data_IF_472777754510
#
_entry.id   IF_472777754510
#
_cell.length_a   1.000
_cell.length_b   1.000
_cell.length_c   1.000
_cell.angle_alpha   90.00
_cell.angle_beta   90.00
_cell.angle_gamma   90.00
#
_symmetry.space_group_name_H-M   'P 1'
#
loop_
_entity.id
_entity.type
_entity.pdbx_description
1 polymer ?
#
# COMPACT_ATOMS: atom_id res chain seq x y z
N UNK A 1 3.27 -32.75 -57.00
CA UNK A 1 2.95 -31.42 -56.52
C UNK A 1 3.67 -30.39 -56.91
N UNK A 2 3.08 -28.92 -57.68
CA UNK A 2 4.14 -28.35 -58.24
C UNK A 2 4.36 -27.56 -56.79
N UNK A 3 5.56 -27.11 -56.79
CA UNK A 3 6.17 -26.07 -55.37
C UNK A 3 5.26 -24.77 -55.55
N UNK A 4 4.58 -24.27 -56.55
CA UNK A 4 3.58 -23.01 -56.34
C UNK A 4 2.65 -23.92 -55.58
N UNK A 5 2.00 -24.77 -56.00
CA UNK A 5 0.88 -25.09 -54.80
C UNK A 5 0.88 -25.17 -53.27
N UNK A 6 2.30 -25.55 -53.20
CA UNK A 6 2.98 -25.62 -51.65
C UNK A 6 2.74 -24.15 -50.86
N UNK A 7 3.33 -23.07 -51.98
CA UNK A 7 3.69 -21.72 -51.54
C UNK A 7 2.16 -21.39 -51.20
N UNK A 8 1.05 -21.23 -52.22
CA UNK A 8 -0.15 -20.94 -52.17
C UNK A 8 -0.66 -21.33 -50.48
N UNK A 9 -0.20 -22.91 -49.76
CA UNK A 9 -1.02 -23.05 -48.99
C UNK A 9 -0.65 -22.53 -47.49
N UNK A 10 0.38 -22.56 -48.12
CA UNK A 10 1.85 -22.12 -47.12
C UNK A 10 1.26 -20.38 -46.67
N UNK A 11 1.02 -19.40 -47.73
CA UNK A 11 0.80 -17.83 -48.01
C UNK A 11 -1.08 -18.31 -46.81
N UNK A 12 -2.16 -19.01 -47.58
CA UNK A 12 -3.21 -18.98 -47.29
C UNK A 12 -3.74 -19.66 -45.71
N UNK A 13 -2.31 -20.52 -45.32
CA UNK A 13 -2.55 -20.60 -43.70
C UNK A 13 -2.15 -19.27 -42.71
N UNK A 14 -1.27 -18.98 -43.41
CA UNK A 14 -0.60 -17.61 -42.70
C UNK A 14 -1.34 -16.28 -42.47
N UNK A 15 -2.23 -16.41 -43.33
CA UNK A 15 -3.50 -15.55 -43.83
C UNK A 15 -4.51 -15.84 -42.72
N UNK A 16 -5.23 -16.69 -42.71
CA UNK A 16 -6.03 -17.83 -42.12
C UNK A 16 -5.57 -17.24 -40.82
N UNK A 17 -4.15 -17.74 -40.09
CA UNK A 17 -3.52 -17.69 -39.01
C UNK A 17 -4.07 -16.15 -38.70
N UNK A 18 -3.69 -15.13 -39.45
CA UNK A 18 -3.68 -13.61 -39.11
C UNK A 18 -4.78 -13.00 -38.71
N UNK A 19 -5.92 -13.57 -39.68
CA UNK A 19 -7.63 -13.53 -39.34
C UNK A 19 -7.88 -13.86 -38.40
N UNK A 20 -7.24 -15.05 -37.69
CA UNK A 20 -8.04 -15.59 -36.53
C UNK A 20 -7.26 -14.77 -35.47
N UNK A 21 -6.16 -14.09 -35.35
CA UNK A 21 -5.15 -13.68 -34.42
C UNK A 21 -5.91 -11.93 -34.30
N UNK A 22 -6.61 -11.40 -35.43
CA UNK A 22 -7.37 -10.26 -35.37
C UNK A 22 -8.80 -10.70 -34.79
N UNK A 23 -9.28 -11.47 -34.98
CA UNK A 23 -10.50 -11.70 -34.44
C UNK A 23 -10.77 -12.22 -32.90
N UNK A 24 -9.73 -12.92 -32.76
CA UNK A 24 -9.44 -13.56 -31.17
C UNK A 24 -8.98 -11.54 -30.72
N UNK A 25 -8.10 -10.87 -30.83
CA UNK A 25 -8.12 -9.93 -30.01
C UNK A 25 -9.17 -8.83 -30.20
N UNK A 26 -10.18 -8.73 -31.33
CA UNK A 26 -11.36 -8.52 -31.86
C UNK A 26 -12.48 -8.87 -30.27
N UNK A 27 -12.06 -10.08 -30.17
CA UNK A 27 -13.13 -10.75 -29.27
C UNK A 27 -12.99 -10.49 -27.85
N UNK A 28 -12.01 -9.52 -27.41
CA UNK A 28 -11.65 -9.48 -25.61
C UNK A 28 -12.84 -8.61 -25.39
N UNK A 29 -13.89 -8.08 -26.04
CA UNK A 29 -14.50 -6.82 -25.51
C UNK A 29 -15.81 -7.19 -24.75
N UNK A 30 -16.04 -8.72 -24.33
CA UNK A 30 -17.23 -8.69 -22.89
C UNK A 30 -16.83 -9.08 -21.53
N UNK A 31 -15.56 -9.99 -21.92
CA UNK A 31 -14.99 -10.41 -20.54
C UNK A 31 -13.88 -10.12 -19.63
N UNK A 32 -13.44 -8.29 -20.66
CA UNK A 32 -11.98 -8.11 -19.46
C UNK A 32 -11.97 -7.20 -18.29
N UNK A 33 -13.58 -6.99 -17.52
CA UNK A 33 -13.84 -6.30 -16.64
C UNK A 33 -13.26 -7.15 -15.58
N UNK A 34 -13.54 -8.57 -15.49
CA UNK A 34 -13.56 -9.50 -14.25
C UNK A 34 -11.65 -9.43 -14.88
N UNK A 35 -11.66 -9.90 -15.41
CA UNK A 35 -9.92 -10.23 -15.20
C UNK A 35 -8.95 -9.24 -14.80
N UNK A 36 -9.51 -8.22 -15.40
CA UNK A 36 -8.44 -6.51 -14.94
C UNK A 36 -8.99 -6.45 -13.31
N UNK A 37 -10.47 -6.85 -12.93
CA UNK A 37 -10.56 -6.22 -11.58
C UNK A 37 -10.19 -7.50 -10.24
N UNK A 38 -9.66 -9.05 -11.26
CA UNK A 38 -9.34 -10.00 -10.39
C UNK A 38 -7.42 -9.58 -10.84
N UNK A 39 -7.53 -9.33 -11.43
CA UNK A 39 -5.62 -8.65 -11.59
C UNK A 39 -5.50 -7.70 -10.45
N UNK A 40 -6.02 -6.74 -10.61
CA UNK A 40 -5.47 -5.54 -9.84
C UNK A 40 -6.27 -5.33 -8.42
N UNK A 41 -7.26 -6.16 -7.92
CA UNK A 41 -7.64 -6.34 -7.11
C UNK A 41 -8.06 -4.75 -6.53
N UNK A 42 -7.72 -4.59 -5.06
CA UNK A 42 -7.47 -3.05 -4.47
C UNK A 42 -7.51 -1.69 -5.42
N UNK A 43 -6.22 -2.12 -6.15
CA UNK A 43 -5.76 -0.97 -7.26
C UNK A 43 -7.49 -0.45 -8.55
N UNK A 44 -8.10 -1.71 -8.62
CA UNK A 44 -9.54 -1.19 -9.38
C UNK A 44 -10.13 -0.68 -8.68
N UNK A 45 -10.79 -0.95 -7.31
CA UNK A 45 -11.63 -0.16 -6.65
C UNK A 45 -10.50 1.22 -6.48
N UNK A 46 -9.58 1.55 -6.01
CA UNK A 46 -8.66 2.95 -6.17
C UNK A 46 -8.90 3.41 -7.54
N UNK A 47 -8.96 3.15 -8.50
CA UNK A 47 -8.77 3.81 -10.21
C UNK A 47 -10.12 4.24 -10.51
N UNK A 48 -11.01 3.30 -9.77
CA UNK A 48 -13.05 2.92 -10.03
C UNK A 48 -13.43 4.70 -8.99
N UNK A 49 -12.37 4.75 -7.83
CA UNK A 49 -12.74 5.98 -6.89
C UNK A 49 -12.45 6.96 -7.58
N UNK A 50 -11.10 7.24 -8.57
CA UNK A 50 -10.44 8.28 -8.93
C UNK A 50 -11.49 8.89 -10.35
N UNK A 51 -12.15 7.62 -11.11
CA UNK A 51 -13.12 8.04 -11.88
C UNK A 51 -14.49 8.25 -11.49
N UNK A 52 -14.65 8.31 -10.02
CA UNK A 52 -16.20 8.87 -10.02
C UNK A 52 -16.69 7.46 -10.44
N UNK A 53 -16.57 6.44 -10.42
CA UNK A 53 -17.67 4.77 -10.72
C UNK A 53 -17.57 4.94 -12.00
N UNK A 54 -17.06 5.62 -12.76
CA UNK A 54 -16.44 5.14 -13.87
C UNK A 54 -15.82 4.27 -14.48
N UNK A 55 -16.74 2.46 -14.27
CA UNK A 55 -16.09 1.19 -14.86
C UNK A 55 -15.04 1.30 -16.32
N UNK A 56 -16.09 2.21 -17.25
CA UNK A 56 -15.06 2.40 -18.28
C UNK A 56 -13.72 2.81 -18.48
N UNK A 57 -13.51 3.99 -18.12
CA UNK A 57 -12.62 4.95 -18.09
C UNK A 57 -11.57 4.33 -16.78
N UNK A 58 -12.19 3.75 -16.05
CA UNK A 58 -11.09 2.86 -15.17
C UNK A 58 -10.62 1.33 -15.35
N UNK A 59 -11.30 0.81 -16.66
CA UNK A 59 -10.90 -0.56 -17.55
C UNK A 59 -9.74 -0.01 -18.30
N UNK A 60 -10.25 1.30 -19.32
CA UNK A 60 -9.25 1.86 -20.12
C UNK A 60 -7.43 2.38 -19.93
N UNK A 61 -7.86 2.71 -18.34
CA UNK A 61 -6.52 3.21 -17.67
C UNK A 61 -5.62 2.14 -17.44
N UNK A 62 -6.49 0.99 -16.76
CA UNK A 62 -5.59 0.06 -16.10
C UNK A 62 -5.12 -1.22 -17.12
N UNK A 63 -5.55 -1.00 -18.53
CA UNK A 63 -5.53 -2.10 -19.62
C UNK A 63 -4.53 -1.02 -20.22
N UNK A 64 -4.11 0.60 -20.32
CA UNK A 64 -3.16 1.14 -20.95
C UNK A 64 -2.03 0.72 -19.66
N UNK A 65 -2.25 0.58 -18.58
CA UNK A 65 -0.71 0.80 -17.85
C UNK A 65 -0.27 -1.17 -17.95
N UNK A 66 -0.88 -1.75 -18.31
CA UNK A 66 -0.98 -3.66 -18.27
C UNK A 66 -0.19 -3.49 -19.38
N UNK A 67 -0.31 -2.74 -20.52
CA UNK A 67 0.08 -2.76 -22.16
C UNK A 67 1.45 -1.62 -21.86
N UNK A 68 1.71 -0.88 -20.65
CA UNK A 68 3.08 0.10 -21.11
C UNK A 68 3.95 -0.47 -19.94
N UNK A 69 3.34 -1.65 -19.33
CA UNK A 69 4.02 -2.33 -18.28
C UNK A 69 4.37 -3.63 -17.98
N UNK A 70 3.39 -3.97 -18.23
CA UNK A 70 3.25 -5.40 -18.46
C UNK A 70 3.93 -6.43 -18.90
N UNK A 71 4.97 -5.76 -20.03
CA UNK A 71 5.86 -6.73 -20.88
C UNK A 71 7.35 -6.99 -20.31
N UNK A 72 7.47 -6.59 -19.41
CA UNK A 72 9.09 -6.18 -18.73
C UNK A 72 9.13 -7.33 -17.87
N UNK A 73 9.93 -7.83 -17.39
CA UNK A 73 10.36 -8.50 -16.37
C UNK A 73 10.94 -8.42 -15.34
N UNK A 74 10.35 -7.66 -14.13
CA UNK A 74 11.88 -7.07 -13.36
C UNK A 74 12.59 -8.23 -13.09
N UNK A 75 13.68 -7.68 -12.64
CA UNK A 75 14.81 -8.34 -12.07
C UNK A 75 14.75 -9.06 -11.06
N UNK A 76 15.39 -10.38 -11.08
CA UNK A 76 15.73 -11.18 -9.98
C UNK A 76 16.92 -10.70 -8.92
N UNK A 77 16.45 -10.76 -7.39
CA UNK A 77 16.86 -10.36 -6.12
C UNK A 77 17.88 -11.52 -5.62
N UNK A 78 19.28 -11.19 -5.63
CA UNK A 78 20.22 -12.62 -5.27
C UNK A 78 19.51 -12.75 -4.08
N UNK A 79 20.33 -14.02 -3.35
CA UNK A 79 19.38 -14.42 -1.97
C UNK A 79 20.47 -13.38 -1.00
N UNK A 80 22.11 -13.10 -1.39
CA UNK A 80 22.40 -11.99 -0.86
C UNK A 80 22.00 -10.48 -0.87
N UNK A 81 21.69 -9.91 -1.97
CA UNK A 81 20.64 -8.93 -1.96
C UNK A 81 19.59 -9.26 -0.90
N UNK A 82 18.86 -10.25 -0.65
CA UNK A 82 17.71 -10.87 0.01
C UNK A 82 18.35 -10.18 1.57
N UNK A 83 18.82 -11.02 1.79
CA UNK A 83 19.74 -10.34 3.39
C UNK A 83 20.07 -9.78 3.36
N UNK A 84 20.86 -8.75 2.96
CA UNK A 84 21.09 -7.62 2.74
C UNK A 84 20.16 -6.51 3.31
N UNK A 85 19.09 -6.57 2.31
CA UNK A 85 17.89 -6.02 2.40
C UNK A 85 16.85 -6.06 3.63
N UNK A 86 17.07 -7.09 3.96
CA UNK A 86 16.58 -7.78 5.31
C UNK A 86 16.78 -7.02 6.11
N UNK A 87 18.15 -7.41 6.43
CA UNK A 87 19.03 -6.45 7.78
C UNK A 87 18.62 -5.12 7.70
N UNK A 88 18.47 -4.11 6.33
CA UNK A 88 18.54 -2.86 6.70
C UNK A 88 17.14 -2.65 6.75
N UNK A 89 16.42 -3.38 6.99
CA UNK A 89 14.55 -3.49 7.00
C UNK A 89 14.24 -3.57 8.48
N UNK A 90 14.65 -4.52 8.99
CA UNK A 90 14.60 -4.73 10.24
C UNK A 90 15.69 -3.59 11.48
N UNK A 91 16.87 -3.37 10.96
CA UNK A 91 17.75 -1.87 11.48
C UNK A 91 16.55 -0.64 11.30
N UNK A 92 15.49 -0.38 10.05
CA UNK A 92 15.07 0.49 10.34
C UNK A 92 13.80 0.53 11.44
N UNK A 93 12.95 -0.97 11.14
CA UNK A 93 11.68 -1.40 12.15
C UNK A 93 12.49 -1.07 13.78
N UNK A 94 13.90 -1.13 14.10
CA UNK A 94 14.14 -1.07 15.79
C UNK A 94 14.19 0.24 16.05
N UNK A 95 14.52 1.18 15.35
CA UNK A 95 14.74 2.64 15.69
C UNK A 95 13.31 3.08 15.68
N UNK A 96 12.19 2.45 14.79
CA UNK A 96 10.97 3.29 14.67
C UNK A 96 10.12 3.36 15.99
N UNK A 97 10.75 3.05 16.87
CA UNK A 97 9.48 3.57 18.40
C UNK A 97 10.22 5.15 18.92
N UNK A 98 11.45 5.17 18.62
CA UNK A 98 12.16 6.67 18.82
C UNK A 98 12.50 7.78 18.23
N UNK A 99 12.70 7.29 16.69
CA UNK A 99 12.58 7.79 15.63
C UNK A 99 11.78 7.37 14.09
N UNK A 100 10.50 7.45 14.45
CA UNK A 100 8.92 7.15 13.35
C UNK A 100 9.41 7.61 12.00
N UNK A 101 9.31 9.32 11.71
CA UNK A 101 9.48 9.85 10.85
C UNK A 101 11.07 9.45 9.81
N UNK A 102 12.06 9.59 10.44
CA UNK A 102 12.79 9.24 9.99
C UNK A 102 12.92 7.18 9.49
N UNK A 103 12.44 6.29 10.37
CA UNK A 103 12.41 5.04 9.65
C UNK A 103 11.41 5.07 9.01
N UNK A 104 10.50 5.60 9.02
CA UNK A 104 9.78 5.97 7.34
C UNK A 104 10.14 6.28 6.56
N UNK A 105 11.10 7.46 6.34
CA UNK A 105 11.48 8.42 5.23
C UNK A 105 12.69 6.89 4.76
N UNK A 106 13.63 6.26 5.54
CA UNK A 106 14.43 5.00 5.33
C UNK A 106 14.05 4.03 4.57
N UNK A 107 12.03 3.55 5.45
CA UNK A 107 11.63 2.42 4.65
C UNK A 107 10.99 2.97 3.57
N UNK A 108 10.79 3.96 2.82
CA UNK A 108 10.77 4.73 1.42
C UNK A 108 11.67 4.88 0.46
N UNK A 109 12.82 4.89 0.94
CA UNK A 109 14.23 5.44 0.22
C UNK A 109 14.69 3.83 -0.25
N UNK A 110 14.45 2.74 0.94
CA UNK A 110 14.91 1.21 0.95
C UNK A 110 13.58 0.57 -0.63
N UNK A 111 12.45 0.95 -0.29
CA UNK A 111 11.88 -0.01 -1.28
C UNK A 111 11.59 0.66 -2.74
N UNK A 112 12.03 2.18 -2.88
CA UNK A 112 12.16 3.04 -4.13
C UNK A 112 13.48 2.30 -4.82
N UNK A 113 14.80 2.62 -3.80
CA UNK A 113 16.17 1.60 -4.42
C UNK A 113 15.38 -0.08 -4.59
N UNK A 114 15.44 -0.82 -3.90
CA UNK A 114 14.70 -2.50 -4.48
C UNK A 114 14.04 -1.84 -5.42
N UNK A 115 13.08 -1.44 -6.25
CA UNK A 115 12.36 -1.53 -7.25
C UNK A 115 13.38 -0.63 -8.39
N UNK A 116 14.11 0.36 -8.13
CA UNK A 116 15.19 1.22 -9.27
C UNK A 116 15.87 -0.48 -9.58
N UNK A 117 16.44 -1.22 -8.71
CA UNK A 117 17.92 -2.30 -9.09
C UNK A 117 16.94 -3.59 -9.91
N UNK A 118 15.59 -3.40 -9.19
CA UNK A 118 14.61 -4.23 -9.88
C UNK A 118 13.92 -3.56 -11.62
N UNK A 119 14.64 -2.98 -12.03
CA UNK A 119 14.37 -1.91 -13.18
C UNK A 119 13.03 -1.25 -13.50
N UNK A 120 12.24 -0.97 -11.87
CA UNK A 120 11.45 -0.11 -11.85
C UNK A 120 11.92 1.37 -12.13
N UNK A 121 10.65 2.57 -13.16
CA UNK A 121 11.06 3.55 -13.19
C UNK A 121 11.49 4.41 -11.50
N UNK A 122 11.81 5.14 -11.81
CA UNK A 122 12.40 5.92 -10.11
C UNK A 122 11.25 6.27 -9.36
N UNK A 123 11.23 7.26 -8.23
CA UNK A 123 10.21 6.67 -7.43
C UNK A 123 9.36 8.27 -7.47
N UNK A 124 10.64 9.39 -7.98
CA UNK A 124 10.18 10.89 -8.81
C UNK A 124 9.39 10.83 -9.71
N UNK A 125 9.48 9.67 -10.62
CA UNK A 125 8.48 9.37 -11.86
C UNK A 125 7.83 9.48 -11.92
N UNK A 126 6.45 9.80 -12.20
CA UNK A 126 5.13 9.78 -12.35
C UNK A 126 4.33 8.27 -12.93
N UNK A 127 5.37 7.66 -13.43
CA UNK A 127 4.94 6.61 -13.63
C UNK A 127 5.58 5.01 -12.98
N UNK A 128 5.73 5.43 -11.51
CA UNK A 128 6.55 4.61 -10.80
C UNK A 128 5.67 3.64 -9.91
N UNK A 129 4.94 4.32 -9.39
CA UNK A 129 3.47 3.47 -8.72
C UNK A 129 2.46 2.75 -9.96
N UNK A 130 2.44 3.50 -11.20
CA UNK A 130 1.87 2.61 -12.48
C UNK A 130 2.46 1.42 -12.65
N UNK A 131 4.01 1.28 -12.94
CA UNK A 131 4.92 0.05 -13.25
C UNK A 131 4.34 -1.02 -11.59
N UNK A 132 4.32 -0.58 -10.57
CA UNK A 132 4.48 -1.21 -9.60
C UNK A 132 2.95 -1.98 -9.44
N UNK A 133 1.77 -0.95 -9.59
CA UNK A 133 0.49 -1.53 -10.05
C UNK A 133 0.28 -2.99 -10.91
N UNK A 134 1.26 -2.85 -11.78
CA UNK A 134 0.99 -3.98 -12.55
C UNK A 134 1.33 -5.34 -12.28
N UNK A 135 2.66 -5.34 -11.06
CA UNK A 135 3.33 -6.74 -11.05
C UNK A 135 2.74 -6.90 -9.55
N UNK A 136 2.57 -5.82 -8.49
CA UNK A 136 2.26 -5.80 -7.10
C UNK A 136 0.69 -5.21 -6.69
N UNK A 137 -0.29 -5.29 -7.71
CA UNK A 137 -1.15 -4.59 -7.66
C UNK A 137 -2.18 -5.00 -6.18
N UNK A 138 -1.99 -5.74 -5.62
CA UNK A 138 -2.72 -5.70 -4.01
C UNK A 138 -1.62 -5.48 -2.94
N UNK A 139 -0.29 -5.24 -3.05
CA UNK A 139 0.33 -4.49 -2.32
C UNK A 139 0.64 -2.94 -2.17
N UNK A 140 1.14 -2.20 -3.54
CA UNK A 140 1.21 -1.46 -3.87
C UNK A 140 0.49 -0.16 -2.91
N UNK A 141 -0.46 -0.63 -2.44
CA UNK A 141 -1.04 0.30 -2.00
C UNK A 141 -0.58 1.09 -0.25
N UNK A 142 -0.39 0.04 0.40
CA UNK A 142 0.65 0.22 1.39
C UNK A 142 1.57 1.02 1.02
N UNK A 143 2.38 0.74 0.37
CA UNK A 143 3.66 1.77 -0.31
C UNK A 143 2.92 2.90 -0.34
N UNK A 144 2.11 3.37 -1.36
CA UNK A 144 1.52 4.84 -1.85
C UNK A 144 1.50 5.41 -0.83
N UNK A 145 0.73 4.80 0.65
CA UNK A 145 0.80 5.74 2.11
C UNK A 145 1.72 5.99 2.68
N UNK A 146 2.66 5.02 2.69
CA UNK A 146 3.85 4.99 3.48
C UNK A 146 4.55 6.34 2.48
N UNK A 147 5.32 6.39 1.37
CA UNK A 147 5.70 7.07 0.30
C UNK A 147 4.98 8.86 0.82
N UNK A 148 3.71 8.64 0.59
CA UNK A 148 2.91 10.24 0.82
C UNK A 148 3.24 10.32 2.22
N UNK A 149 3.42 9.96 2.92
CA UNK A 149 3.40 10.23 4.90
C UNK A 149 4.74 10.31 4.79
N UNK A 150 6.07 10.07 4.43
CA UNK A 150 7.27 9.89 4.15
C UNK A 150 7.73 11.26 3.08
N UNK A 151 7.22 11.94 2.57
CA UNK A 151 6.90 13.25 2.20
C UNK A 151 6.93 14.35 2.59
N UNK A 152 5.84 14.12 3.57
CA UNK A 152 5.10 15.29 4.86
C UNK A 152 5.98 14.97 6.18
N UNK A 153 7.16 14.04 6.48
CA UNK A 153 7.76 13.89 7.81
C UNK A 153 7.77 14.83 8.42
N UNK A 154 7.75 15.04 9.66
CA UNK A 154 8.01 16.18 10.73
C UNK A 154 6.91 17.13 10.57
N UNK A 155 5.52 16.88 10.04
CA UNK A 155 4.70 17.97 9.88
C UNK A 155 3.55 17.82 10.99
N UNK A 156 3.96 16.62 11.80
CA UNK A 156 2.58 16.40 12.88
C UNK A 156 2.88 15.80 13.95
N UNK A 157 2.20 15.74 15.33
CA UNK A 157 2.38 15.36 16.47
C UNK A 157 1.38 13.81 16.17
N UNK A 158 1.62 13.18 17.62
CA UNK A 158 1.37 11.95 18.11
C UNK A 158 0.63 11.08 17.14
N UNK A 159 -0.76 11.31 16.79
CA UNK A 159 -1.57 11.09 15.40
C UNK A 159 -1.18 10.27 14.31
N UNK A 160 -0.21 10.94 14.19
CA UNK A 160 0.93 10.92 13.17
C UNK A 160 1.34 9.54 13.17
N UNK A 161 2.13 9.13 14.51
CA UNK A 161 3.01 7.81 14.45
C UNK A 161 2.04 6.81 14.37
N UNK A 162 0.88 6.60 15.01
CA UNK A 162 0.25 5.44 14.86
C UNK A 162 -0.10 5.01 13.22
N UNK A 163 -0.53 6.18 12.98
CA UNK A 163 -0.55 6.40 10.97
C UNK A 163 0.54 5.99 10.22
N UNK A 164 1.73 6.46 10.71
CA UNK A 164 2.79 5.87 9.98
C UNK A 164 3.66 4.39 10.79
N UNK A 165 3.23 3.76 11.79
CA UNK A 165 3.37 2.29 11.69
C UNK A 165 2.61 1.52 11.02
N UNK A 166 0.85 2.00 11.03
CA UNK A 166 0.68 1.18 10.34
C UNK A 166 0.33 1.33 8.19
N UNK A 167 1.22 2.31 8.08
CA UNK A 167 1.77 2.43 6.48
C UNK A 167 3.32 1.44 6.41
N UNK A 168 4.38 1.68 7.39
CA UNK A 168 5.04 0.58 7.09
C UNK A 168 5.01 -0.68 7.44
N UNK A 169 3.96 -1.04 8.47
CA UNK A 169 3.65 -2.40 8.22
C UNK A 169 2.79 -2.84 6.70
N UNK A 170 1.76 -2.32 5.96
CA UNK A 170 1.46 -2.08 5.16
C UNK A 170 2.53 -1.80 3.91
N UNK A 171 3.63 -1.60 3.56
CA UNK A 171 4.72 -1.30 2.59
C UNK A 171 5.52 -2.10 3.21
N UNK A 172 5.53 -3.11 4.03
CA UNK A 172 6.60 -4.13 4.23
C UNK A 172 6.11 -5.49 3.18
N UNK A 173 4.80 -5.46 3.14
CA UNK A 173 4.08 -6.28 2.43
C UNK A 173 4.42 -6.54 1.00
N UNK A 174 4.44 -4.74 0.33
CA UNK A 174 5.42 -4.84 -1.16
C UNK A 174 6.67 -5.36 -0.85
N UNK A 175 7.18 -4.92 -0.47
CA UNK A 175 9.22 -4.94 0.28
C UNK A 175 9.35 -6.72 0.28
N UNK A 176 8.65 -7.30 0.89
CA UNK A 176 8.62 -8.70 1.42
C UNK A 176 8.02 -9.57 0.00
N UNK A 177 7.24 -8.77 -1.08
CA UNK A 177 6.75 -9.36 -2.07
C UNK A 177 7.45 -9.01 -3.70
N UNK A 178 8.47 -8.13 -3.62
CA UNK A 178 9.47 -7.95 -4.31
C UNK A 178 10.56 -8.31 -4.19
N UNK A 179 11.07 -9.33 -2.91
CA UNK A 179 12.35 -10.43 -2.70
C UNK A 179 11.55 -11.55 -2.45
N UNK A 180 10.49 -12.04 -2.50
CA UNK A 180 10.15 -13.24 -3.04
C UNK A 180 10.04 -13.78 -4.28
N UNK A 181 9.63 -12.57 -5.27
CA UNK A 181 9.78 -13.31 -6.84
C UNK A 181 10.63 -13.44 -7.54
N UNK A 182 12.35 -13.40 -6.68
CA UNK A 182 13.37 -13.60 -6.97
C UNK A 182 13.24 -15.13 -6.52
N UNK A 183 12.75 -16.19 -5.60
CA UNK A 183 13.06 -17.18 -4.99
C UNK A 183 12.54 -18.24 -6.34
N UNK A 184 11.71 -17.97 -6.93
CA UNK A 184 11.23 -19.07 -7.97
C UNK A 184 11.97 -19.75 -8.97
N UNK A 185 12.78 -18.76 -9.98
CA UNK A 185 13.86 -19.69 -11.25
C UNK A 185 15.06 -20.42 -10.44
N UNK A 186 15.17 -20.56 -9.08
CA UNK A 186 16.63 -21.36 -8.69
C UNK A 186 15.89 -23.22 -8.71
N UNK A 187 14.64 -23.50 -7.81
CA UNK A 187 14.34 -24.56 -8.07
C UNK A 187 14.56 -25.65 -9.10
N UNK A 188 13.66 -25.05 -10.05
CA UNK A 188 13.59 -25.49 -11.30
C UNK A 188 14.62 -26.29 -12.20
N UNK A 189 15.98 -26.44 -11.76
CA UNK A 189 17.04 -26.46 -12.14
C UNK A 189 17.60 -28.04 -11.87
N UNK A 190 17.33 -28.15 -10.95
CA UNK A 190 17.76 -29.74 -10.44
C UNK A 190 17.40 -30.78 -10.28
N UNK A 191 16.11 -30.77 -10.86
CA UNK A 191 15.52 -32.07 -10.48
C UNK A 191 15.14 -32.97 -12.54
N UNK A 192 16.20 -32.96 -12.87
CA UNK A 192 16.19 -33.92 -14.20
C UNK A 192 17.21 -34.72 -14.47
N UNK A 193 17.05 -36.27 -14.16
CA UNK A 193 18.12 -36.82 -15.14
C UNK A 193 19.39 -37.93 -14.62
N UNK A 194 18.93 -38.97 -13.30
CA UNK A 194 19.40 -39.66 -13.54
C UNK A 194 18.67 -41.36 -12.96
N UNK A 195 18.10 -41.58 -14.35
CA UNK A 195 17.47 -42.82 -13.84
C UNK A 195 19.53 -43.94 -14.45
N UNK A 196 19.04 -44.93 -13.42
CA UNK A 196 19.38 -46.29 -13.58
C UNK A 196 20.26 -46.66 -11.87
N UNK A 197 19.00 -47.86 -11.59
CA UNK A 197 19.47 -48.95 -10.96
C UNK A 197 18.26 -49.31 -9.51
N UNK A 198 17.89 -51.02 -9.25
CA UNK A 198 16.41 -51.09 -9.45
C UNK A 198 15.93 -51.71 -7.92
N UNK A 199 14.62 -51.80 -7.94
CA UNK A 199 14.52 -51.90 -6.35
C UNK A 199 14.87 -52.92 -5.35
N UNK A 200 14.92 -52.75 -3.85
CA UNK A 200 14.59 -54.08 -3.06
C UNK A 200 14.11 -53.55 -2.66
N UNK A 201 13.01 -54.32 -1.84
CA UNK A 201 11.38 -54.16 -1.12
C UNK A 201 11.89 -53.85 0.43
N UNK A 202 10.63 -53.20 1.32
CA UNK A 202 11.37 -53.34 3.01
C UNK A 202 10.96 -54.60 3.38
N UNK A 203 11.61 -55.37 4.14
CA UNK A 203 11.02 -55.89 5.62
C UNK A 203 11.69 -55.46 6.51
N UNK A 204 9.99 -55.35 7.48
CA UNK A 204 10.39 -54.47 8.84
C UNK A 204 10.93 -54.99 10.03
N UNK A 205 11.22 -53.97 10.57
CA UNK A 205 11.46 -54.11 12.66
C UNK A 205 10.62 -52.48 12.75
N UNK A 206 9.48 -52.07 13.72
CA UNK A 206 9.81 -51.64 14.64
C UNK A 206 10.09 -52.12 15.87
N UNK A 207 10.48 -51.59 16.89
CA UNK A 207 10.04 -50.09 17.51
C UNK A 207 11.53 -49.85 18.80
N UNK A 208 11.14 -48.54 18.83
CA UNK A 208 11.40 -47.78 19.59
C UNK A 208 10.79 -46.21 19.98
N UNK A 209 10.20 -46.10 20.57
CA UNK A 209 9.27 -44.81 21.08
C UNK A 209 10.39 -44.25 21.76
N UNK A 210 10.39 -42.75 22.16
CA UNK A 210 10.33 -41.82 22.89
C UNK A 210 9.54 -41.58 23.69
N UNK A 211 9.20 -40.84 25.17
CA UNK A 211 8.30 -40.95 25.73
C UNK A 211 7.46 -39.36 25.80
N UNK A 212 6.63 -38.87 26.16
CA UNK A 212 5.85 -38.05 26.01
C UNK A 212 6.54 -36.76 27.17
N UNK A 213 7.18 -35.46 26.43
CA UNK A 213 7.60 -34.31 27.36
C UNK A 213 6.37 -34.04 27.60
N UNK A 214 6.53 -33.21 28.81
CA UNK A 214 4.84 -32.73 29.82
C UNK A 214 4.60 -31.60 28.89
N UNK A 215 3.37 -31.11 29.08
CA UNK A 215 2.64 -29.69 28.93
C UNK A 215 3.05 -28.34 29.61
N UNK A 216 3.32 -27.64 29.68
CA UNK A 216 3.23 -26.57 30.45
C UNK A 216 1.80 -26.35 30.76
N UNK A 217 2.14 -26.31 32.19
CA UNK A 217 0.50 -25.76 32.86
C UNK A 217 0.23 -24.05 32.68
N UNK A 218 -1.32 -23.75 32.30
CA UNK A 218 -2.06 -22.68 32.42
C UNK A 218 -1.63 -21.60 33.21
N UNK A 219 -1.83 -20.33 33.11
CA UNK A 219 -1.65 -19.40 33.78
C UNK A 219 -2.73 -18.74 34.11
N UNK A 220 -3.26 -18.80 35.39
CA UNK A 220 -4.85 -18.63 36.06
C UNK A 220 -4.59 -17.11 35.73
N UNK A 221 -5.32 -16.08 35.68
CA UNK A 221 -5.31 -14.34 35.78
C UNK A 221 -5.62 -14.43 37.00
N UNK A 222 -5.13 -13.38 37.72
CA UNK A 222 -5.65 -12.71 38.94
C UNK A 222 -6.64 -11.83 39.00
N UNK A 223 -7.28 -12.39 40.19
CA UNK A 223 -8.96 -11.62 40.41
C UNK A 223 -8.93 -10.45 40.52
N UNK A 224 -10.31 -9.75 40.34
CA UNK A 224 -10.34 -7.97 41.03
C UNK A 224 -10.14 -8.04 42.35
N UNK A 225 -9.96 -6.38 42.60
CA UNK A 225 -9.93 -6.18 44.17
C UNK A 225 -10.64 -5.11 43.57
N UNK A 226 -12.25 -4.67 43.74
CA UNK A 226 -12.67 -3.84 44.25
C UNK A 226 -12.40 -3.25 45.02
N UNK A 227 -11.84 -2.01 45.61
CA UNK A 227 -12.29 -0.72 46.76
C UNK A 227 -12.36 0.63 46.37
N UNK A 228 -13.06 1.48 46.89
CA UNK A 228 -13.81 2.83 46.83
C UNK A 228 -12.64 3.43 48.16
N UNK A 229 -12.39 4.46 47.41
CA UNK A 229 -12.92 5.69 48.72
C UNK A 229 -11.61 7.02 47.57
N UNK A 230 -12.47 7.97 47.33
CA UNK A 230 -12.69 9.17 47.45
C UNK A 230 -11.67 10.08 48.82
N UNK A 231 -11.19 10.94 48.90
CA UNK A 231 -11.46 11.71 48.97
C UNK A 231 -10.70 13.26 48.14
N UNK A 232 -11.28 14.57 47.82
CA UNK A 232 -11.26 15.97 47.89
C UNK A 232 -11.43 16.57 49.59
N UNK A 233 -11.14 17.76 49.53
CA UNK A 233 -10.93 19.01 49.17
C UNK A 233 -10.26 19.82 49.65
N UNK A 234 -8.55 20.83 49.60
CA UNK A 234 -8.02 21.97 49.53
C UNK A 234 -7.84 23.12 48.96
N UNK A 235 -8.42 24.19 48.41
CA UNK A 235 -8.10 25.78 48.64
C UNK A 235 -6.85 26.00 49.40
N UNK A 236 -6.32 27.13 48.18
CA UNK A 236 -5.63 28.19 48.41
C UNK A 236 -5.49 29.08 47.27
N UNK A 237 -6.29 29.74 46.91
CA UNK A 237 -6.30 31.45 47.19
C UNK A 237 -4.54 31.36 47.63
N UNK A 238 -4.15 32.27 46.67
CA UNK A 238 -3.33 33.41 46.42
C UNK A 238 -3.21 34.81 46.04
N UNK A 239 -4.13 35.74 46.03
CA UNK A 239 -3.72 36.61 45.92
C UNK A 239 -2.70 37.43 45.30
N UNK A 240 -1.92 38.29 44.77
CA UNK A 240 -1.25 39.66 44.92
C UNK A 240 -1.11 40.38 43.44
N UNK A 241 -2.07 41.82 43.41
CA UNK A 241 -1.52 42.87 42.96
C UNK A 241 -0.04 42.56 42.08
N UNK A 242 -0.37 44.06 41.01
CA UNK A 242 -0.13 45.43 40.97
C UNK A 242 -0.22 46.13 39.52
N UNK A 243 -0.81 47.27 39.59
CA UNK A 243 -0.94 48.15 38.49
C UNK A 243 0.08 49.05 38.28
N UNK A 244 0.12 49.41 37.17
CA UNK A 244 0.89 50.96 36.44
C UNK A 244 1.52 50.72 34.62
N UNK A 245 0.08 50.81 34.65
CA UNK A 245 0.15 52.22 34.21
C UNK A 245 1.11 53.82 33.58
N UNK A 246 1.43 53.85 32.26
CA UNK A 246 1.94 54.77 31.53
C UNK A 246 1.22 55.27 30.19
N UNK A 247 0.55 56.20 30.33
CA UNK A 247 0.69 57.00 29.61
C UNK A 247 1.29 57.25 27.88
N UNK A 248 0.90 57.46 26.62
CA UNK A 248 1.30 57.97 25.77
C UNK A 248 0.51 58.07 24.92
N UNK A 249 -0.56 59.45 24.78
CA UNK A 249 -1.15 60.00 23.39
C UNK A 249 -0.89 59.86 22.72
N UNK A 250 -1.43 59.47 21.16
CA UNK A 250 -2.36 60.77 20.32
C UNK A 250 -1.07 61.66 19.50
N UNK A 251 -1.30 61.65 18.55
CA UNK A 251 -2.54 61.83 17.17
C UNK A 251 -1.83 61.52 16.04
N UNK A 252 -2.25 61.04 15.12
CA UNK A 252 -3.48 61.50 13.83
C UNK A 252 -2.83 62.33 12.85
N UNK A 253 -3.66 61.72 11.37
CA UNK A 253 -3.63 62.34 10.48
C UNK A 253 -3.02 61.33 9.42
N UNK A 254 -4.04 61.17 8.09
CA UNK A 254 -5.12 60.81 7.63
C UNK A 254 -4.93 61.10 6.06
N UNK A 255 -6.32 60.46 5.49
CA UNK A 255 -6.71 60.29 3.97
C UNK A 255 -6.59 58.80 3.25
N UNK A 256 -7.59 58.47 2.84
CA UNK A 256 -8.42 58.55 1.68
C UNK A 256 -7.86 57.72 0.95
N UNK A 257 -8.57 57.03 -0.79
CA UNK A 257 -9.70 56.56 -0.51
C UNK A 257 -10.03 55.64 -1.70
N UNK A 258 -11.28 54.94 -1.71
CA UNK A 258 -11.73 53.88 -3.15
C UNK A 258 -10.53 53.00 -3.16
N UNK A 259 -11.25 51.57 -3.52
CA UNK A 259 -12.77 50.93 -3.51
C UNK A 259 -12.72 49.84 -4.10
N UNK A 260 -13.49 49.13 -4.14
CA UNK A 260 -14.10 48.05 -4.64
C UNK A 260 -13.66 46.06 -4.19
N UNK A 261 -14.78 45.75 -3.73
CA UNK A 261 -15.46 44.70 -3.80
C UNK A 261 -14.59 43.00 -4.23
N UNK A 262 -14.50 42.14 -3.79
CA UNK A 262 -14.96 41.09 -3.89
C UNK A 262 -14.66 39.95 -2.85
N UNK A 263 -15.79 39.32 -2.26
CA UNK A 263 -15.89 38.49 -1.48
C UNK A 263 -14.73 37.51 -0.63
N UNK A 264 -15.47 38.03 1.47
CA UNK A 264 -14.75 37.02 1.86
C UNK A 264 -15.86 36.06 2.05
N UNK A 265 -16.05 34.63 1.68
CA UNK A 265 -16.61 33.52 2.40
C UNK A 265 -15.87 32.57 2.05
N UNK A 266 -15.06 31.54 2.36
CA UNK A 266 -14.95 30.76 3.53
C UNK A 266 -14.05 29.96 4.13
N UNK A 267 -13.48 30.43 4.98
CA UNK A 267 -12.34 29.80 6.11
C UNK A 267 -13.25 28.46 6.42
N UNK A 268 -13.31 27.44 5.85
CA UNK A 268 -13.98 25.85 6.79
C UNK A 268 -12.58 25.28 6.96
N UNK A 269 -13.10 25.16 8.80
CA UNK A 269 -12.14 24.19 9.65
C UNK A 269 -12.39 22.99 8.69
N UNK A 270 -10.63 22.56 8.64
CA UNK A 270 -10.23 21.15 8.07
C UNK A 270 -10.84 19.45 8.46
N UNK A 271 -11.20 19.88 9.61
CA UNK A 271 -12.52 18.32 10.12
C UNK A 271 -13.73 18.34 8.65
N UNK A 272 -14.23 18.80 8.29
CA UNK A 272 -15.16 18.72 7.20
C UNK A 272 -14.26 18.24 6.01
N UNK A 273 -13.29 18.32 5.83
CA UNK A 273 -12.34 17.82 4.43
C UNK A 273 -12.40 15.93 4.55
N UNK A 274 -12.37 15.34 5.72
CA UNK A 274 -12.31 14.34 6.07
C UNK A 274 -13.39 13.47 5.74
N UNK A 275 -14.43 13.94 5.65
CA UNK A 275 -15.97 13.28 6.23
C UNK A 275 -16.02 12.78 4.59
N UNK A 276 -15.46 13.13 3.46
CA UNK A 276 -15.87 12.59 1.95
C UNK A 276 -14.63 11.41 1.47
N UNK A 277 -13.77 10.91 2.40
CA UNK A 277 -13.43 9.73 1.95
C UNK A 277 -13.30 8.59 2.96
N UNK A 278 -14.20 8.91 4.29
CA UNK A 278 -14.60 7.44 4.28
C UNK A 278 -16.10 7.03 4.41
N UNK A 279 -17.00 6.33 3.26
CA UNK A 279 -17.94 6.04 3.07
C UNK A 279 -19.11 5.49 4.38
N UNK A 280 -19.24 6.48 4.80
CA UNK A 280 -19.87 5.97 6.37
C UNK A 280 -21.48 6.87 6.58
N UNK A 281 -22.06 7.02 5.48
CA UNK A 281 -23.69 8.23 6.11
C UNK A 281 -24.11 7.45 6.71
N UNK A 282 -23.98 7.31 8.49
CA UNK A 282 -25.04 6.41 8.94
C UNK A 282 -26.14 7.61 9.32
N UNK A 283 -27.23 6.95 8.50
CA UNK A 283 -28.74 6.85 8.86
C UNK A 283 -29.10 7.85 10.28
N UNK A 284 -29.27 9.01 10.18
CA UNK A 284 -30.38 9.65 11.62
C UNK A 284 -31.52 10.13 11.36
N UNK A 285 -32.58 8.89 11.97
CA UNK A 285 -33.94 8.86 11.62
C UNK A 285 -34.19 9.71 12.91
N UNK A 286 -34.46 10.99 13.16
CA UNK A 286 -35.13 11.33 14.22
C UNK A 286 -36.91 12.09 13.41
N UNK A 287 -37.70 11.44 13.95
CA UNK A 287 -39.12 11.91 14.05
C UNK A 287 -39.02 13.32 15.43
N UNK A 288 -39.80 13.94 14.98
CA UNK A 288 -40.74 14.93 16.01
C UNK A 288 -40.52 16.07 15.20
N UNK A 289 -42.08 16.11 14.83
CA UNK A 289 -43.53 16.53 15.92
C UNK A 289 -43.51 18.46 15.17
N UNK A 290 -44.37 18.30 14.48
CA UNK A 290 -44.98 19.62 14.90
C UNK A 290 -46.80 19.82 13.96
N UNK A 291 -47.63 19.92 15.21
CA UNK A 291 -49.04 20.33 14.76
C UNK A 291 -49.10 21.32 13.94
#
# INVERSE_FOLDING_TARGET
MSTGAIIAVIVAVVVVIAIVAVVTMMRGNGTGGAGLKRRFGPEYERTLARHDGDDKATRQELSERVKRYGGFEPAQVSTEQRERYGERWAQIQAHFVDEPDRALSEADRLIAEVATERGYPAADSPEHFDALSVHHPHQVQGYRQAHALAEHAGAGGRKATEDMRQALVAARALFDDMLRDAGTSRSRTTEERTPDAPAQAPAGTAPSAPAPVAAPPASTPPAARDEAAEPAPATEESTDTRAADRDRDAEAGAGADAGADAEREHHRPLADRFASLTGSARRDHSSDDHR
#
